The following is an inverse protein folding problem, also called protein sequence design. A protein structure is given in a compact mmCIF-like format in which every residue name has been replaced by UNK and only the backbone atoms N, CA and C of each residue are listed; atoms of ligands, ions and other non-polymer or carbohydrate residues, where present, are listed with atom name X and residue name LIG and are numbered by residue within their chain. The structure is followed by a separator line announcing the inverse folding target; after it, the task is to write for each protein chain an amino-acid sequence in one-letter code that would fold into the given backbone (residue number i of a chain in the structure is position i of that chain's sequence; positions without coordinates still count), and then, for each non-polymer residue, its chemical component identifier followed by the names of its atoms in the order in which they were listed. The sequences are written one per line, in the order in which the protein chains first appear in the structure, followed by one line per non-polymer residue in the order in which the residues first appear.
data_IF_849784954714
#
_entry.id   IF_849784954714
#
_cell.length_a   1.000
_cell.length_b   1.000
_cell.length_c   1.000
_cell.angle_alpha   90.00
_cell.angle_beta   90.00
_cell.angle_gamma   90.00
#
_symmetry.space_group_name_H-M   'P 1'
#
loop_
_entity.id
_entity.type
_entity.pdbx_description
1 polymer ?
#
# COMPACT_ATOMS: atom_id res chain seq x y z
N UNK A 1 7.33 -22.59 1.67
CA UNK A 1 6.22 -22.02 1.86
C UNK A 1 6.07 -20.71 1.75
N UNK A 2 5.83 -19.72 0.90
CA UNK A 2 5.24 -18.47 0.87
C UNK A 2 4.13 -18.32 2.17
N UNK A 3 4.33 -17.68 2.91
CA UNK A 3 3.45 -17.61 4.29
C UNK A 3 2.62 -16.36 3.43
N UNK A 4 1.19 -16.03 4.04
CA UNK A 4 0.43 -15.18 3.37
C UNK A 4 0.88 -14.01 3.94
N UNK A 5 0.86 -13.15 3.28
CA UNK A 5 1.53 -11.70 3.75
C UNK A 5 0.46 -10.92 4.63
N UNK A 6 -0.65 -11.84 4.89
CA UNK A 6 -1.59 -11.26 5.97
C UNK A 6 -1.74 -12.52 6.83
N UNK A 7 -2.00 -12.13 7.58
CA UNK A 7 -2.46 -13.05 9.20
C UNK A 7 -3.93 -12.67 9.09
N UNK A 8 -4.73 -13.90 8.31
CA UNK A 8 -6.18 -13.60 7.76
C UNK A 8 -7.05 -13.44 9.12
N UNK A 9 -6.29 -14.31 10.28
CA UNK A 9 -7.28 -13.32 11.94
C UNK A 9 -7.23 -12.39 11.96
N UNK A 10 -5.89 -11.27 11.80
CA UNK A 10 -6.35 -10.12 12.11
C UNK A 10 -7.43 -9.24 11.57
N UNK A 11 -7.44 -9.52 10.11
CA UNK A 11 -8.44 -9.19 9.14
C UNK A 11 -9.63 -9.11 9.12
N UNK A 12 -10.28 -10.93 10.12
CA UNK A 12 -11.45 -11.75 9.76
C UNK A 12 -11.99 -11.63 11.25
N UNK A 13 -11.34 -11.01 12.14
CA UNK A 13 -11.61 -10.47 13.44
C UNK A 13 -12.99 -10.22 13.61
N UNK A 14 -13.25 -10.36 14.86
CA UNK A 14 -15.15 -10.14 15.01
C UNK A 14 -14.77 -8.46 15.13
N UNK A 15 -13.66 -7.85 15.54
CA UNK A 15 -13.42 -5.96 16.54
C UNK A 15 -13.22 -5.90 15.27
N UNK A 16 -12.28 -6.05 13.99
CA UNK A 16 -12.06 -5.46 13.06
C UNK A 16 -13.25 -5.46 12.17
N UNK A 17 -14.14 -6.81 12.36
CA UNK A 17 -15.51 -6.29 11.16
C UNK A 17 -16.40 -5.49 12.02
N UNK A 18 -16.27 -5.32 13.39
CA UNK A 18 -17.53 -4.31 13.86
C UNK A 18 -16.82 -2.88 13.71
N UNK A 19 -15.25 -2.05 13.79
CA UNK A 19 -14.96 -1.11 13.29
C UNK A 19 -15.51 -0.90 11.88
N UNK A 20 -15.90 -1.77 10.99
CA UNK A 20 -15.90 -1.19 9.84
C UNK A 20 -17.68 -1.00 9.56
N UNK A 21 -17.97 -1.71 10.24
CA UNK A 21 -19.72 -1.51 10.39
C UNK A 21 -19.38 -0.04 10.98
N UNK A 22 -18.95 0.16 11.97
CA UNK A 22 -19.08 1.58 13.04
C UNK A 22 -18.65 2.70 11.70
N UNK A 23 -17.69 2.38 10.95
CA UNK A 23 -16.92 3.45 10.05
C UNK A 23 -18.35 3.17 8.85
N UNK A 24 -19.02 2.73 8.57
CA UNK A 24 -20.01 2.52 7.27
C UNK A 24 -18.69 1.37 5.98
N UNK A 25 -18.06 1.09 6.49
CA UNK A 25 -16.93 0.30 5.58
C UNK A 25 -17.52 -0.63 4.93
N UNK A 26 -17.95 -1.16 3.75
CA UNK A 26 -17.67 -2.55 3.29
C UNK A 26 -16.33 -3.75 3.29
N UNK A 27 -16.23 -4.48 4.25
CA UNK A 27 -15.38 -5.50 3.72
C UNK A 27 -15.25 -6.04 2.31
N UNK A 28 -14.42 -6.19 1.81
CA UNK A 28 -13.94 -6.91 0.68
C UNK A 28 -12.92 -7.70 1.07
N UNK A 29 -12.97 -9.53 0.71
CA UNK A 29 -11.64 -9.89 0.89
C UNK A 29 -12.16 -10.68 -0.41
N UNK A 30 -10.65 -10.83 -0.98
CA UNK A 30 -10.40 -11.64 -2.11
C UNK A 30 -11.02 -13.36 -1.92
N UNK A 31 -11.09 -13.45 -3.30
CA UNK A 31 -11.54 -15.82 -2.77
C UNK A 31 -9.97 -16.09 -2.94
N UNK A 32 -10.13 -16.88 -2.34
CA UNK A 32 -8.69 -17.71 -2.43
C UNK A 32 -8.63 -18.43 -3.43
N UNK A 33 -7.23 -18.21 -3.23
CA UNK A 33 -6.30 -18.86 -4.76
C UNK A 33 -6.51 -17.62 -6.49
N UNK A 34 -6.85 -16.05 -5.53
CA UNK A 34 -6.85 -15.19 -7.04
C UNK A 34 -5.71 -14.34 -6.24
N UNK A 35 -4.47 -14.22 -7.00
CA UNK A 35 -3.30 -13.43 -6.44
C UNK A 35 -3.52 -11.82 -7.24
N UNK A 36 -4.78 -11.53 -7.80
CA UNK A 36 -5.00 -9.58 -8.38
C UNK A 36 -5.31 -8.72 -6.84
N UNK A 37 -5.64 -8.68 -5.89
CA UNK A 37 -5.72 -8.80 -4.63
C UNK A 37 -4.37 -8.22 -3.75
N UNK A 38 -3.87 -9.40 -3.87
CA UNK A 38 -1.86 -8.78 -3.32
C UNK A 38 -0.97 -8.61 -3.93
N UNK A 39 -1.37 -8.49 -5.45
CA UNK A 39 -0.13 -8.38 -6.35
C UNK A 39 0.14 -6.62 -6.32
N UNK A 40 -0.68 -5.70 -5.90
CA UNK A 40 -0.01 -4.07 -5.42
C UNK A 40 0.64 -4.15 -4.12
N UNK A 41 0.21 -5.47 -3.09
CA UNK A 41 0.93 -5.45 -1.70
C UNK A 41 2.26 -5.78 -2.16
N UNK A 42 2.14 -7.28 -2.85
CA UNK A 42 3.40 -7.63 -2.87
C UNK A 42 4.79 -6.87 -3.50
N UNK A 43 4.12 -6.39 -4.55
CA UNK A 43 5.15 -5.35 -5.26
C UNK A 43 5.80 -4.43 -4.75
N UNK A 44 4.79 -3.70 -3.85
CA UNK A 44 4.94 -2.49 -2.83
C UNK A 44 6.15 -3.39 -1.90
N UNK A 45 6.08 -4.22 -1.11
CA UNK A 45 6.83 -4.73 0.19
C UNK A 45 8.02 -5.51 -0.79
N UNK A 46 7.82 -5.91 -1.63
CA UNK A 46 8.96 -6.39 -2.60
C UNK A 46 10.02 -5.52 -2.60
N UNK A 47 9.56 -4.10 -3.50
CA UNK A 47 10.41 -3.16 -3.61
C UNK A 47 11.05 -2.43 -2.25
N UNK A 48 10.29 -2.80 -1.00
CA UNK A 48 10.67 -2.24 0.47
C UNK A 48 11.76 -2.80 0.84
N UNK A 49 11.79 -4.31 0.62
CA UNK A 49 12.69 -5.22 1.25
C UNK A 49 13.91 -5.13 0.27
N UNK A 50 13.48 -5.01 -0.59
CA UNK A 50 14.88 -4.51 -1.50
C UNK A 50 16.04 -3.71 -1.24
N UNK A 51 15.15 -2.38 -1.28
CA UNK A 51 16.01 -1.34 -1.02
C UNK A 51 16.49 -0.89 0.42
N UNK A 52 15.73 -1.34 1.71
CA UNK A 52 15.73 -0.49 2.90
C UNK A 52 15.86 -2.06 3.79
N UNK A 53 15.56 -3.36 3.23
CA UNK A 53 15.20 -4.69 3.84
C UNK A 53 16.33 -5.06 4.31
N UNK A 54 17.79 -5.15 4.10
CA UNK A 54 19.24 -5.11 4.74
C UNK A 54 19.45 -4.56 5.45
N UNK A 55 19.15 -3.03 5.92
CA UNK A 55 19.39 -2.28 6.71
C UNK A 55 19.56 -3.00 8.28
N UNK A 56 20.52 -2.28 8.82
CA UNK A 56 20.47 -2.67 10.27
C UNK A 56 20.05 -1.28 10.83
N UNK A 57 19.66 -1.27 11.99
CA UNK A 57 18.67 0.08 12.28
C UNK A 57 19.64 -0.22 13.84
N UNK A 58 19.91 0.81 14.82
CA UNK A 58 19.80 0.72 16.33
C UNK A 58 19.03 0.97 17.32
N UNK A 59 17.80 1.42 16.67
CA UNK A 59 16.26 1.45 16.91
C UNK A 59 15.07 1.03 16.52
N UNK A 60 14.17 0.75 17.20
CA UNK A 60 13.02 0.17 16.34
C UNK A 60 12.26 2.06 16.06
N UNK A 61 12.71 3.20 16.88
CA UNK A 61 12.27 4.22 16.18
C UNK A 61 13.16 4.81 15.35
N UNK A 62 14.57 4.50 14.64
CA UNK A 62 15.17 4.31 13.62
C UNK A 62 14.39 3.58 12.63
N UNK A 63 14.24 2.62 12.50
CA UNK A 63 13.63 1.84 11.75
C UNK A 63 12.60 2.38 11.09
N UNK A 64 11.63 2.78 12.06
CA UNK A 64 10.33 3.33 11.67
C UNK A 64 9.87 4.69 10.91
N UNK A 65 11.65 5.35 11.15
CA UNK A 65 12.07 6.88 10.66
C UNK A 65 11.78 6.23 9.60
N UNK A 66 12.91 5.22 9.09
CA UNK A 66 13.28 5.15 7.95
C UNK A 66 12.24 4.33 6.48
N UNK A 67 11.75 3.57 7.58
CA UNK A 67 10.51 3.26 6.51
C UNK A 67 9.74 4.44 6.02
N UNK A 68 9.16 5.15 7.43
CA UNK A 68 7.97 6.51 6.51
C UNK A 68 9.24 7.28 5.33
N UNK A 69 10.03 7.50 5.75
CA UNK A 69 11.15 8.25 4.66
C UNK A 69 11.16 7.63 2.95
N UNK A 70 11.28 6.07 3.01
CA UNK A 70 10.85 5.46 2.04
C UNK A 70 9.65 5.54 1.61
N UNK A 71 8.35 5.45 2.44
CA UNK A 71 7.42 5.48 2.01
C UNK A 71 6.70 6.85 1.43
N UNK A 72 6.80 8.11 2.28
CA UNK A 72 6.52 9.58 1.59
C UNK A 72 7.74 10.34 1.05
N UNK A 73 8.52 9.73 0.79
CA UNK A 73 9.68 10.58 -0.05
C UNK A 73 10.35 9.48 -1.30
N UNK A 74 10.56 8.45 -0.91
CA UNK A 74 11.75 7.92 -2.26
C UNK A 74 9.92 6.98 -3.10
N UNK A 75 9.17 6.70 -2.57
CA UNK A 75 8.08 5.79 -3.10
C UNK A 75 6.88 6.54 -3.87
N UNK A 76 6.59 7.59 -2.82
CA UNK A 76 5.33 8.68 -3.18
C UNK A 76 5.74 9.91 -4.17
N UNK A 77 7.00 10.28 -4.02
CA UNK A 77 7.40 11.58 -4.66
C UNK A 77 7.96 11.36 -5.39
N UNK A 78 8.87 10.77 -5.23
CA UNK A 78 10.36 10.34 -6.10
C UNK A 78 10.71 9.68 -7.41
N UNK A 79 10.09 8.13 -6.90
CA UNK A 79 9.83 7.45 -8.01
C UNK A 79 8.98 7.60 -8.92
N UNK A 80 9.54 7.31 -10.24
CA UNK A 80 8.71 7.68 -11.33
C UNK A 80 8.12 5.70 -11.97
N UNK A 81 6.59 6.31 -12.20
CA UNK A 81 6.47 4.67 -12.73
C UNK A 81 5.71 5.38 -14.40
N UNK A 82 5.41 3.95 -14.70
CA UNK A 82 4.90 4.34 -16.76
C UNK A 82 3.28 4.60 -15.76
N UNK A 83 2.97 5.17 -16.75
CA UNK A 83 1.08 5.52 -16.44
C UNK A 83 0.63 5.63 -18.25
N UNK A 84 -0.31 4.90 -18.20
CA UNK A 84 -0.65 4.26 -19.48
C UNK A 84 -0.51 6.01 -20.44
N UNK A 85 -1.39 6.69 -19.98
CA UNK A 85 -2.05 7.87 -20.14
C UNK A 85 -1.04 9.26 -20.46
N UNK A 86 -0.47 8.95 -18.85
CA UNK A 86 0.54 10.36 -18.71
C UNK A 86 1.68 10.42 -18.91
N UNK A 87 2.59 8.94 -19.67
CA UNK A 87 3.91 8.96 -19.70
C UNK A 87 4.88 8.37 -18.13
N UNK A 88 5.28 9.16 -17.84
CA UNK A 88 5.94 8.69 -16.27
C UNK A 88 5.47 9.45 -15.24
N UNK A 89 5.01 9.36 -14.50
CA UNK A 89 4.13 9.68 -12.81
C UNK A 89 4.52 9.59 -12.07
N UNK A 90 5.08 9.92 -10.45
CA UNK A 90 5.01 9.71 -9.24
C UNK A 90 3.64 9.27 -8.77
N UNK A 91 3.80 8.10 -8.01
CA UNK A 91 2.67 7.88 -7.33
C UNK A 91 1.87 8.70 -6.45
N UNK A 92 2.35 9.98 -5.92
CA UNK A 92 1.79 11.08 -5.73
C UNK A 92 0.79 11.96 -6.83
N UNK A 93 1.51 11.87 -8.06
CA UNK A 93 1.16 12.89 -9.17
C UNK A 93 0.06 11.84 -9.85
N UNK A 94 0.29 10.51 -10.21
CA UNK A 94 -0.95 9.87 -10.13
C UNK A 94 -2.10 9.83 -9.79
N UNK A 95 -2.04 9.63 -8.10
CA UNK A 95 -3.04 9.62 -7.51
C UNK A 95 -3.94 11.22 -7.51
N UNK A 96 -2.91 12.34 -7.31
CA UNK A 96 -3.57 13.68 -7.73
C UNK A 96 -4.95 13.79 -9.08
N UNK A 97 -3.82 13.53 -10.27
CA UNK A 97 -4.80 13.43 -11.45
C UNK A 97 -6.05 12.42 -11.05
N UNK A 98 -5.96 11.49 -10.64
CA UNK A 98 -7.36 10.14 -10.52
C UNK A 98 -8.19 11.50 -9.73
N UNK A 99 -7.79 11.94 -8.42
CA UNK A 99 -9.03 12.57 -7.84
C UNK A 99 -9.37 13.79 -8.25
N UNK A 100 -8.78 14.32 -9.62
CA UNK A 100 -8.90 15.67 -10.27
C UNK A 100 -10.41 15.15 -11.26
N UNK A 101 -10.23 13.59 -11.69
CA UNK A 101 -11.34 12.89 -12.34
C UNK A 101 -12.55 12.51 -11.39
N UNK A 102 -12.42 12.88 -10.13
CA UNK A 102 -13.51 12.24 -9.76
C UNK A 102 -14.17 13.75 -8.92
N UNK A 103 -13.45 14.59 -9.14
CA UNK A 103 -14.30 15.72 -8.60
C UNK A 103 -15.39 16.38 -9.43
N UNK A 104 -16.76 16.12 -9.39
CA UNK A 104 -18.06 16.65 -10.03
C UNK A 104 -17.45 18.21 -10.58
N UNK A 105 -17.55 18.33 -11.42
CA UNK A 105 -17.85 20.02 -12.01
C UNK A 105 -18.91 20.13 -11.58
N UNK A 106 -18.46 21.69 -11.01
CA UNK A 106 -19.57 22.02 -10.35
C UNK A 106 -20.71 23.01 -11.10
#
# INVERSE_FOLDING_TARGET
MLHPLVEPGEYTSGEFRQELRELNLRQSMGRTGICYDNAAAESFFGLLKAEIGTAVWDSREAARADVFRFIEVEYNRTRLRKHPEFGYLTPLETRARLQQDFTPAA
#
